data_IF_447971961950
#
_entry.id   IF_447971961950
#
_cell.length_a   1.000
_cell.length_b   1.000
_cell.length_c   1.000
_cell.angle_alpha   90.00
_cell.angle_beta   90.00
_cell.angle_gamma   90.00
#
_symmetry.space_group_name_H-M   'P 1'
#
loop_
_entity.id
_entity.type
_entity.pdbx_description
1 polymer ?
#
# COMPACT_ATOMS: atom_id res chain seq x y z
N UNK A 1 -12.03 -3.33 7.68
CA UNK A 1 -12.54 -1.96 8.14
C UNK A 1 -13.99 -1.72 7.80
N UNK A 2 -14.51 -1.12 9.40
CA UNK A 2 -16.05 -1.65 9.38
C UNK A 2 -17.14 -0.55 8.74
N UNK A 3 -18.08 -0.99 7.89
CA UNK A 3 -19.12 -0.50 7.07
C UNK A 3 -20.22 0.40 8.20
N UNK A 4 -20.21 1.83 7.70
CA UNK A 4 -21.13 2.62 8.68
C UNK A 4 -21.30 3.65 7.71
N UNK A 5 -22.23 4.52 8.83
CA UNK A 5 -23.11 5.53 7.96
C UNK A 5 -22.42 6.21 7.03
N UNK A 6 -20.98 6.45 7.26
CA UNK A 6 -20.03 7.46 7.22
C UNK A 6 -19.15 6.91 5.84
N UNK A 7 -19.46 5.60 5.64
CA UNK A 7 -18.73 5.06 4.65
C UNK A 7 -19.70 5.31 3.35
N UNK A 8 -18.19 5.75 1.98
CA UNK A 8 -18.35 6.41 0.78
C UNK A 8 -18.49 4.82 -0.03
N UNK A 9 -19.33 5.14 -1.65
CA UNK A 9 -18.73 4.18 -2.47
C UNK A 9 -17.49 4.18 -2.75
N UNK A 10 -16.82 5.06 -2.59
CA UNK A 10 -15.32 5.31 -2.99
C UNK A 10 -14.43 3.40 -2.16
N UNK A 11 -14.98 3.20 -1.03
CA UNK A 11 -15.08 2.20 -0.48
C UNK A 11 -14.58 0.70 -1.29
N UNK A 12 -15.74 0.83 -2.51
CA UNK A 12 -15.96 -0.05 -2.92
C UNK A 12 -14.86 -0.35 -4.72
N UNK A 13 -14.19 0.99 -4.54
CA UNK A 13 -13.23 1.48 -5.48
C UNK A 13 -12.45 0.00 -5.96
N UNK A 14 -12.02 -0.72 -5.08
CA UNK A 14 -10.96 -1.87 -5.61
C UNK A 14 -11.76 -3.56 -5.27
N UNK A 15 -12.96 -3.30 -5.18
CA UNK A 15 -14.26 -4.31 -5.03
C UNK A 15 -14.78 -4.78 -5.70
N UNK A 16 -15.60 -4.21 -6.40
CA UNK A 16 -16.37 -4.51 -7.64
C UNK A 16 -16.31 -4.38 -9.15
N UNK A 17 -16.28 -5.10 -9.96
CA UNK A 17 -16.68 -4.81 -11.58
C UNK A 17 -17.36 -3.69 -12.02
N UNK A 18 -18.57 -3.27 -10.91
CA UNK A 18 -19.07 -2.28 -11.62
C UNK A 18 -18.44 -1.00 -11.39
N UNK A 19 -17.28 -0.65 -10.67
CA UNK A 19 -16.96 0.56 -10.19
C UNK A 19 -16.59 1.79 -11.26
N UNK A 20 -16.23 1.15 -12.35
CA UNK A 20 -15.62 2.03 -13.46
C UNK A 20 -16.92 2.87 -14.20
N UNK A 21 -18.26 1.96 -14.21
CA UNK A 21 -19.28 2.22 -15.12
C UNK A 21 -20.31 3.29 -13.76
N UNK A 22 -19.92 2.76 -12.94
CA UNK A 22 -20.54 3.98 -11.63
C UNK A 22 -19.69 5.51 -11.56
N UNK A 23 -18.79 5.05 -11.75
CA UNK A 23 -17.99 6.59 -11.95
C UNK A 23 -18.25 7.21 -13.28
N UNK A 24 -17.99 6.44 -14.40
CA UNK A 24 -18.52 7.37 -15.33
C UNK A 24 -19.87 8.20 -15.67
N UNK A 25 -20.79 7.20 -14.62
CA UNK A 25 -22.28 7.63 -14.65
C UNK A 25 -22.44 8.10 -13.70
N UNK A 26 -21.81 8.88 -12.67
CA UNK A 26 -22.30 9.53 -11.20
C UNK A 26 -21.21 10.95 -11.71
N UNK A 27 -19.72 10.53 -12.18
CA UNK A 27 -18.50 11.23 -12.10
C UNK A 27 -18.30 11.89 -10.77
N UNK A 28 -18.06 12.70 -9.97
CA UNK A 28 -17.17 13.09 -9.03
C UNK A 28 -18.77 12.97 -7.45
N UNK A 29 -19.49 12.59 -8.03
CA UNK A 29 -20.90 12.17 -6.80
C UNK A 29 -20.19 10.77 -6.80
N UNK A 30 -19.95 10.07 -7.42
CA UNK A 30 -19.42 8.54 -6.86
C UNK A 30 -18.91 8.52 -5.40
N UNK A 31 -17.71 9.35 -5.59
CA UNK A 31 -16.66 9.60 -4.29
C UNK A 31 -17.37 9.53 -2.91
N UNK A 32 -18.34 10.72 -3.14
CA UNK A 32 -18.98 11.16 -1.92
C UNK A 32 -20.37 10.78 -1.50
N UNK A 33 -21.16 9.90 -2.25
CA UNK A 33 -22.16 9.23 -2.25
C UNK A 33 -21.80 8.44 -1.07
N UNK A 34 -22.98 8.30 -0.32
CA UNK A 34 -22.67 6.69 0.83
C UNK A 34 -23.18 6.09 0.63
N UNK A 35 -22.54 4.80 1.00
CA UNK A 35 -22.91 3.26 0.42
C UNK A 35 -24.17 2.83 1.36
N UNK A 36 -24.60 3.24 2.59
CA UNK A 36 -25.48 2.26 2.84
C UNK A 36 -27.07 3.48 2.98
N UNK A 37 -26.99 4.84 2.20
CA UNK A 37 -27.89 5.81 1.75
C UNK A 37 -28.55 5.01 0.72
N UNK A 38 -29.91 5.09 -0.09
CA UNK A 38 -30.30 4.83 -0.65
C UNK A 38 -30.45 3.48 -1.65
N UNK A 39 -30.24 2.35 -0.78
CA UNK A 39 -30.06 0.98 -1.35
C UNK A 39 -28.77 0.73 -1.83
N UNK A 40 -27.51 2.04 -2.23
CA UNK A 40 -26.62 1.94 -2.80
C UNK A 40 -25.27 0.75 -2.87
N UNK A 41 -26.00 -0.14 -2.01
CA UNK A 41 -25.33 -1.67 -1.96
C UNK A 41 -25.33 -2.47 -3.24
N UNK A 42 -26.93 -2.33 -3.54
CA UNK A 42 -27.31 -3.24 -4.54
C UNK A 42 -26.77 -3.00 -5.65
N UNK A 43 -26.38 -1.45 -5.90
CA UNK A 43 -25.02 -1.49 -7.14
C UNK A 43 -23.98 -2.35 -7.10
N UNK A 44 -23.55 -3.02 -6.25
CA UNK A 44 -22.61 -3.61 -6.47
C UNK A 44 -22.71 -5.55 -6.27
N UNK A 45 -23.22 -5.56 -7.61
CA UNK A 45 -23.52 -7.40 -8.09
C UNK A 45 -22.53 -8.09 -7.75
N UNK A 46 -21.46 -7.89 -8.46
CA UNK A 46 -20.09 -8.85 -8.70
C UNK A 46 -18.60 -8.23 -8.06
N UNK A 47 -18.08 -9.27 -7.69
CA UNK A 47 -16.51 -8.76 -7.10
C UNK A 47 -15.59 -8.26 -8.55
N UNK A 48 -14.64 -8.13 -8.53
CA UNK A 48 -13.64 -7.77 -9.35
C UNK A 48 -13.07 -8.92 -10.11
N UNK A 49 -13.57 -8.57 -11.74
CA UNK A 49 -14.12 -9.68 -12.81
C UNK A 49 -13.18 -9.73 -13.88
N UNK A 50 -13.41 -10.61 -14.76
CA UNK A 50 -12.58 -10.46 -16.25
C UNK A 50 -12.35 -9.35 -17.10
N UNK A 51 -13.21 -7.93 -17.05
CA UNK A 51 -12.85 -6.69 -17.01
C UNK A 51 -12.54 -5.93 -16.90
N UNK A 52 -12.11 -5.92 -15.61
CA UNK A 52 -11.27 -5.09 -14.54
C UNK A 52 -9.99 -4.92 -15.31
N UNK A 53 -9.54 -6.39 -15.99
CA UNK A 53 -7.83 -6.30 -16.37
C UNK A 53 -8.39 -6.89 -17.53
N UNK A 54 -8.84 -7.01 -18.31
CA UNK A 54 -9.06 -7.16 -19.83
C UNK A 54 -10.35 -6.40 -20.68
N UNK A 55 -9.90 -5.88 -21.92
CA UNK A 55 -10.72 -5.70 -22.56
C UNK A 55 -11.68 -6.51 -23.13
N UNK A 56 -13.35 -6.42 -23.37
CA UNK A 56 -14.18 -7.20 -23.33
C UNK A 56 -13.92 -7.80 -25.46
N UNK A 57 -13.38 -7.36 -25.95
CA UNK A 57 -13.07 -7.64 -27.65
C UNK A 57 -11.93 -8.09 -27.60
N UNK A 58 -10.71 -7.61 -27.33
CA UNK A 58 -9.60 -7.86 -27.93
C UNK A 58 -8.88 -9.01 -26.70
N UNK A 59 -9.74 -9.12 -25.59
CA UNK A 59 -9.10 -9.68 -24.41
C UNK A 59 -7.36 -9.32 -24.54
N UNK A 60 -7.00 -8.11 -24.64
CA UNK A 60 -5.39 -7.37 -24.46
C UNK A 60 -5.62 -6.76 -22.25
N UNK A 61 -4.70 -6.32 -21.81
CA UNK A 61 -4.86 -6.42 -20.77
C UNK A 61 -4.98 -4.41 -20.63
N UNK A 62 -5.71 -4.48 -19.98
CA UNK A 62 -6.30 -2.54 -19.61
C UNK A 62 -6.47 -2.41 -18.22
N UNK A 63 -5.97 -0.74 -17.67
CA UNK A 63 -6.66 -0.59 -16.71
C UNK A 63 -7.58 -0.01 -17.05
N UNK A 64 -8.83 0.12 -15.64
CA UNK A 64 -10.40 0.44 -15.87
C UNK A 64 -10.07 1.70 -14.69
N UNK A 65 -9.03 1.19 -13.82
CA UNK A 65 -9.17 2.67 -12.49
C UNK A 65 -8.16 3.80 -12.85
N UNK A 66 -9.01 4.93 -12.74
CA UNK A 66 -8.90 6.46 -13.35
C UNK A 66 -7.69 6.44 -12.03
N UNK A 67 -7.63 6.51 -10.93
CA UNK A 67 -6.39 6.59 -9.96
C UNK A 67 -5.21 6.44 -10.25
N UNK A 68 -5.12 5.23 -10.94
CA UNK A 68 -3.43 4.38 -11.55
C UNK A 68 -3.64 5.53 -12.67
N UNK A 69 -4.27 5.56 -13.75
CA UNK A 69 -3.98 6.29 -15.38
C UNK A 69 -3.47 7.37 -14.99
N UNK A 70 -4.39 8.07 -14.25
CA UNK A 70 -3.89 9.56 -13.53
C UNK A 70 -2.53 10.07 -12.47
N UNK A 71 -2.31 8.54 -12.49
CA UNK A 71 -0.97 8.79 -10.98
C UNK A 71 0.61 8.03 -12.21
N UNK A 72 0.24 7.19 -13.17
CA UNK A 72 1.05 7.03 -14.36
C UNK A 72 1.55 8.26 -15.36
N UNK A 73 0.20 8.86 -15.67
CA UNK A 73 0.89 10.09 -16.37
C UNK A 73 1.44 11.56 -15.95
N UNK A 74 1.14 11.73 -14.27
CA UNK A 74 2.06 12.34 -12.88
C UNK A 74 3.28 12.07 -13.39
N UNK A 75 3.88 10.58 -13.33
CA UNK A 75 5.33 10.52 -13.19
C UNK A 75 6.06 10.13 -14.37
N UNK A 76 4.94 10.74 -15.74
CA UNK A 76 5.35 10.41 -17.22
C UNK A 76 5.73 9.00 -17.48
N UNK A 77 5.03 8.11 -17.48
CA UNK A 77 4.77 7.21 -17.41
C UNK A 77 3.43 6.94 -17.98
N UNK A 78 3.05 7.12 -19.04
CA UNK A 78 1.59 6.28 -19.40
C UNK A 78 1.16 5.31 -19.46
N UNK A 79 0.21 4.97 -19.11
CA UNK A 79 -0.06 3.28 -19.18
C UNK A 79 -0.71 2.64 -20.61
N UNK A 80 -0.80 3.56 -21.60
CA UNK A 80 -0.61 3.25 -22.72
C UNK A 80 0.62 2.60 -23.72
N UNK A 81 1.85 3.13 -23.05
CA UNK A 81 3.50 3.01 -23.23
C UNK A 81 3.94 1.67 -22.58
N UNK A 82 3.01 1.08 -21.84
CA UNK A 82 3.51 0.11 -20.80
C UNK A 82 3.58 -0.75 -21.46
N UNK A 83 4.45 -1.54 -21.35
CA UNK A 83 4.88 -3.07 -22.51
C UNK A 83 3.95 -4.03 -21.42
N UNK A 84 3.80 -5.77 -22.01
CA UNK A 84 2.64 -6.59 -21.63
C UNK A 84 3.78 -7.25 -20.28
N UNK A 85 4.48 -7.03 -20.21
CA UNK A 85 5.47 -6.91 -18.94
C UNK A 85 5.19 -6.20 -18.06
N UNK A 86 5.29 -5.02 -17.80
CA UNK A 86 4.58 -4.22 -16.83
C UNK A 86 3.33 -4.45 -16.56
N UNK A 87 2.54 -4.23 -17.90
CA UNK A 87 0.86 -4.31 -17.73
C UNK A 87 0.53 -5.66 -16.77
N UNK A 88 1.19 -6.81 -16.80
CA UNK A 88 1.00 -7.82 -15.56
C UNK A 88 1.48 -7.46 -14.06
N UNK A 89 2.02 -6.12 -14.28
CA UNK A 89 2.25 -5.91 -12.53
C UNK A 89 0.88 -4.25 -12.44
N UNK A 90 0.69 -3.89 -13.69
CA UNK A 90 -0.24 -2.56 -13.53
C UNK A 90 -1.65 -3.01 -13.48
N UNK A 91 -2.27 -4.29 -13.59
CA UNK A 91 -3.41 -4.87 -13.39
C UNK A 91 -3.43 -4.63 -11.94
N UNK A 92 -2.84 -5.63 -11.13
CA UNK A 92 -2.95 -5.69 -9.77
C UNK A 92 -2.65 -4.34 -9.23
N UNK A 93 -1.40 -3.24 -9.40
CA UNK A 93 -1.80 -2.03 -9.02
C UNK A 93 -2.53 -0.95 -8.63
N UNK A 94 -3.85 -1.50 -9.69
CA UNK A 94 -5.03 -0.64 -9.82
C UNK A 94 -5.63 -0.55 -8.13
N UNK A 95 -5.21 -1.51 -7.16
CA UNK A 95 -6.15 -1.65 -5.95
C UNK A 95 -4.48 -2.22 -4.97
N UNK A 96 -3.50 -2.69 -5.42
CA UNK A 96 -2.75 -3.04 -5.09
C UNK A 96 -1.17 -1.93 -4.08
N UNK A 97 -1.68 -0.69 -4.02
CA UNK A 97 -1.17 0.04 -3.76
C UNK A 97 -1.33 0.80 -2.47
N UNK A 98 -0.31 1.62 -2.43
CA UNK A 98 -0.45 3.59 -1.43
C UNK A 98 -1.98 4.11 -2.07
N UNK A 99 -2.69 4.51 -1.18
CA UNK A 99 -3.71 5.68 -1.60
C UNK A 99 -4.08 6.13 -0.88
N UNK A 100 -4.91 7.68 -0.90
CA UNK A 100 -5.49 8.51 0.55
C UNK A 100 -6.84 8.60 -0.70
N UNK A 101 -7.56 9.54 0.08
CA UNK A 101 -9.23 10.16 -0.49
C UNK A 101 -8.19 11.52 -0.61
N UNK A 102 -8.50 12.10 -1.33
CA UNK A 102 -7.96 13.38 -1.91
C UNK A 102 -9.33 14.29 -1.14
N UNK A 103 -9.34 15.35 -0.22
CA UNK A 103 -10.40 16.14 0.16
C UNK A 103 -10.40 17.32 -0.58
N UNK A 104 -9.22 17.72 -1.08
CA UNK A 104 -9.27 19.26 -2.04
C UNK A 104 -9.93 18.63 -3.56
N UNK A 105 -10.29 17.59 -3.99
CA UNK A 105 -10.82 17.18 -5.32
C UNK A 105 -11.83 15.72 -5.24
N UNK A 106 -12.61 16.46 -4.15
CA UNK A 106 -13.76 15.47 -4.55
C UNK A 106 -13.27 14.21 -2.91
N UNK A 107 -13.20 14.13 -2.98
CA UNK A 107 -12.06 13.02 -2.40
C UNK A 107 -11.92 11.64 -2.92
N UNK A 108 -11.45 11.98 -4.23
CA UNK A 108 -10.82 10.83 -5.38
C UNK A 108 -10.19 10.04 -4.58
N UNK A 109 -9.94 8.76 -5.32
CA UNK A 109 -8.55 8.42 -5.43
C UNK A 109 -7.42 8.96 -5.79
N UNK A 110 -6.20 8.97 -4.81
CA UNK A 110 -5.09 9.37 -5.30
C UNK A 110 -3.80 8.43 -4.91
N UNK A 111 -2.77 8.14 -5.43
CA UNK A 111 -1.35 8.22 -5.12
C UNK A 111 -0.38 8.60 -4.97
N UNK A 112 -0.13 8.62 -3.96
CA UNK A 112 1.40 9.42 -3.80
C UNK A 112 2.44 9.03 -4.63
N UNK A 113 2.59 9.32 -5.83
CA UNK A 113 3.97 8.64 -6.52
C UNK A 113 4.40 9.72 -7.38
N UNK A 114 3.74 11.03 -7.11
CA UNK A 114 4.84 12.15 -7.33
C UNK A 114 6.36 12.73 -7.23
N UNK A 115 6.54 12.12 -6.87
CA UNK A 115 7.89 11.92 -6.10
C UNK A 115 8.83 10.86 -6.26
N UNK A 116 8.20 9.62 -5.98
CA UNK A 116 8.76 8.08 -6.29
C UNK A 116 8.08 6.64 -5.31
N UNK A 117 8.40 5.94 -5.62
CA UNK A 117 7.83 4.95 -5.24
C UNK A 117 8.61 4.48 -3.53
N UNK A 118 9.72 4.98 -2.98
CA UNK A 118 10.43 4.97 -2.02
C UNK A 118 9.37 5.20 -0.77
N UNK A 119 9.37 5.15 0.28
CA UNK A 119 8.52 5.27 1.59
C UNK A 119 8.91 6.66 2.07
N UNK A 120 10.00 7.06 1.75
CA UNK A 120 10.97 8.73 1.62
C UNK A 120 9.71 10.05 0.91
N UNK A 121 9.60 9.18 -0.40
CA UNK A 121 9.18 9.47 -1.66
C UNK A 121 7.56 9.75 -1.35
N UNK A 122 6.91 8.93 -0.90
CA UNK A 122 5.63 9.04 -0.42
C UNK A 122 5.11 9.82 0.64
N UNK A 123 5.92 9.44 1.79
CA UNK A 123 5.91 10.71 2.79
C UNK A 123 5.91 12.07 2.57
N UNK A 124 7.43 12.23 1.67
CA UNK A 124 8.18 13.55 1.56
C UNK A 124 6.70 14.40 0.31
N UNK A 125 5.50 13.40 -0.13
CA UNK A 125 4.32 13.74 -1.05
C UNK A 125 3.62 14.25 0.24
N UNK A 126 3.24 13.69 0.67
CA UNK A 126 2.07 14.03 1.93
C UNK A 126 2.57 14.91 2.57
N UNK A 127 3.65 15.23 3.19
CA UNK A 127 4.17 16.61 3.65
C UNK A 127 3.81 17.79 2.92
N UNK A 128 4.22 17.70 1.66
CA UNK A 128 3.72 18.68 0.42
C UNK A 128 2.53 19.24 0.67
N UNK A 129 1.97 18.31 0.58
CA UNK A 129 -0.23 18.76 0.30
C UNK A 129 -0.66 18.91 1.82
N UNK A 130 0.18 18.43 2.96
CA UNK A 130 -0.10 18.93 4.24
C UNK A 130 -1.33 17.73 4.81
N UNK A 131 -1.32 16.87 4.12
CA UNK A 131 -2.49 15.39 4.13
C UNK A 131 -2.10 15.17 5.59
N UNK A 132 -3.43 14.44 6.11
CA UNK A 132 -3.06 13.59 7.03
C UNK A 132 -4.28 13.12 7.50
N UNK A 133 -4.47 11.16 7.77
CA UNK A 133 -5.82 10.77 8.24
C UNK A 133 -6.74 11.30 9.25
N UNK A 134 -5.79 11.74 10.67
CA UNK A 134 -6.07 11.40 11.65
C UNK A 134 -5.32 12.18 12.15
N UNK A 135 -6.06 13.01 13.50
CA UNK A 135 -5.00 13.36 14.44
C UNK A 135 -4.40 12.71 15.76
N UNK A 136 -3.84 12.03 16.02
CA UNK A 136 -3.82 11.10 17.49
C UNK A 136 -3.89 11.89 18.36
N UNK A 137 -4.72 11.17 19.48
CA UNK A 137 -5.50 11.65 20.72
C UNK A 137 -4.99 12.09 21.48
N UNK A 138 -3.19 11.10 21.80
CA UNK A 138 -2.27 11.35 22.65
C UNK A 138 -1.53 12.40 22.55
N UNK A 139 -0.96 12.74 21.48
CA UNK A 139 0.37 13.54 20.58
C UNK A 139 -0.27 14.91 20.25
N UNK A 140 -1.68 14.91 19.67
CA UNK A 140 -2.01 15.76 18.65
C UNK A 140 -1.37 16.12 17.31
N UNK A 141 -0.50 15.10 17.02
CA UNK A 141 -0.11 14.68 15.67
C UNK A 141 -0.97 14.29 14.71
N UNK A 142 -0.48 14.95 13.50
CA UNK A 142 -1.71 14.59 12.29
C UNK A 142 -0.65 13.19 12.17
N UNK A 143 -1.23 12.18 11.28
CA UNK A 143 -1.00 10.67 11.34
C UNK A 143 -1.86 10.35 9.80
N UNK A 144 -0.72 9.26 9.39
CA UNK A 144 -1.13 8.92 8.07
C UNK A 144 -1.09 7.51 8.56
N UNK A 145 -2.99 6.77 7.77
CA UNK A 145 -2.90 5.43 7.48
C UNK A 145 -2.62 4.60 5.81
N UNK A 146 -1.36 3.76 5.94
CA UNK A 146 -0.90 3.25 4.88
C UNK A 146 -1.92 2.16 4.67
N UNK A 147 -2.21 1.69 3.36
CA UNK A 147 -2.80 0.85 2.33
C UNK A 147 -2.41 -0.53 2.00
N UNK A 148 -2.35 -0.32 1.09
CA UNK A 148 -2.03 -1.85 0.58
C UNK A 148 -0.87 -1.82 -0.34
N UNK A 149 0.41 -1.11 -0.17
CA UNK A 149 1.71 -0.46 -0.88
C UNK A 149 2.61 -1.53 -1.68
N UNK A 150 1.76 -2.97 -1.83
CA UNK A 150 2.55 -4.23 -2.65
C UNK A 150 3.34 -3.72 -3.68
N UNK A 151 2.42 -2.96 -4.43
CA UNK A 151 3.83 -2.47 -5.94
C UNK A 151 4.59 -1.77 -5.77
N UNK A 152 4.61 -0.82 -4.47
CA UNK A 152 5.65 0.54 -4.11
C UNK A 152 6.49 -0.48 -3.22
N UNK A 153 6.45 -1.36 -2.59
CA UNK A 153 7.26 -2.06 -1.88
C UNK A 153 8.07 -3.34 -2.79
N UNK A 154 7.61 -3.70 -3.54
CA UNK A 154 8.06 -4.56 -4.61
C UNK A 154 8.79 -3.78 -5.39
N UNK A 155 8.95 -2.79 -5.78
CA UNK A 155 10.07 -2.08 -6.69
C UNK A 155 11.01 -1.71 -6.06
N UNK A 156 12.45 -2.02 -7.21
CA UNK A 156 13.39 -2.12 -6.19
C UNK A 156 14.08 -3.42 -6.00
N UNK A 157 13.04 -4.54 -5.98
CA UNK A 157 13.20 -5.61 -5.37
C UNK A 157 14.17 -6.48 -6.44
N UNK A 158 14.69 -7.79 -6.05
CA UNK A 158 15.75 -8.78 -6.81
C UNK A 158 14.87 -9.07 -7.96
N UNK A 159 13.52 -9.89 -7.96
CA UNK A 159 12.12 -10.03 -8.54
C UNK A 159 12.68 -9.19 -9.58
N UNK A 160 11.69 -7.67 -9.35
CA UNK A 160 11.41 -7.14 -10.50
C UNK A 160 12.80 -6.58 -11.19
N UNK A 161 13.75 -6.52 -10.54
CA UNK A 161 15.26 -5.97 -11.25
C UNK A 161 15.33 -7.58 -12.05
N UNK A 162 14.73 -8.62 -11.93
CA UNK A 162 14.81 -9.77 -12.75
C UNK A 162 13.73 -9.38 -14.03
N UNK A 163 13.44 -8.70 -14.01
CA UNK A 163 11.98 -8.50 -15.11
C UNK A 163 11.20 -9.29 -14.46
N UNK A 164 10.76 -9.59 -13.46
CA UNK A 164 9.39 -10.36 -13.12
C UNK A 164 8.40 -9.95 -12.48
N UNK A 165 7.15 -9.85 -13.34
CA UNK A 165 5.99 -8.99 -12.88
C UNK A 165 5.15 -9.98 -11.58
N UNK A 166 3.92 -9.15 -11.03
CA UNK A 166 2.91 -9.86 -9.86
C UNK A 166 2.62 -10.56 -10.31
N UNK A 167 2.27 -10.62 -11.76
CA UNK A 167 1.70 -12.58 -12.43
C UNK A 167 2.63 -13.11 -12.31
N UNK A 168 3.41 -13.29 -12.36
CA UNK A 168 4.73 -14.55 -13.16
C UNK A 168 4.82 -15.09 -11.65
N UNK A 169 4.24 -14.86 -10.69
CA UNK A 169 4.52 -15.27 -9.14
C UNK A 169 2.94 -15.79 -8.78
N UNK A 170 1.77 -14.79 -9.07
CA UNK A 170 0.75 -14.95 -8.49
C UNK A 170 -0.44 -15.54 -9.41
N UNK A 171 0.30 -15.69 -11.29
CA UNK A 171 -0.93 -15.92 -12.20
C UNK A 171 0.36 -16.58 -12.93
N UNK A 172 1.18 -17.82 -12.11
CA UNK A 172 2.45 -18.01 -14.00
C UNK A 172 1.64 -19.11 -14.62
N UNK A 173 2.64 -18.72 -15.26
CA UNK A 173 2.34 -19.50 -16.91
C UNK A 173 2.35 -21.15 -16.69
N UNK A 174 1.02 -21.74 -17.16
CA UNK A 174 0.45 -23.09 -17.11
C UNK A 174 0.35 -23.73 -18.49
N UNK A 175 0.75 -25.15 -18.29
CA UNK A 175 0.30 -25.75 -19.89
C UNK A 175 -1.24 -26.27 -20.03
N UNK A 176 -2.26 -25.71 -20.86
CA UNK A 176 -3.43 -26.88 -20.76
C UNK A 176 -3.29 -27.48 -22.52
N UNK A 177 -3.21 -28.81 -22.20
CA UNK A 177 -2.77 -29.31 -23.44
C UNK A 177 -2.18 -28.88 -23.98
N UNK A 178 -2.17 -28.22 -25.19
CA UNK A 178 -0.98 -27.52 -26.28
C UNK A 178 -1.06 -26.25 -26.03
N UNK A 179 -1.58 -25.55 -24.96
CA UNK A 179 -1.67 -24.25 -24.92
C UNK A 179 -1.07 -23.60 -24.06
N UNK A 180 -0.13 -22.73 -23.94
CA UNK A 180 0.41 -21.85 -23.11
C UNK A 180 -0.82 -20.83 -21.96
N UNK A 181 -1.24 -21.21 -20.94
CA UNK A 181 -2.09 -19.98 -20.25
C UNK A 181 -1.38 -19.14 -18.69
N UNK A 182 -2.23 -18.22 -18.66
CA UNK A 182 -1.89 -17.91 -17.05
C UNK A 182 -2.83 -18.14 -16.35
N UNK A 183 -2.29 -18.90 -14.95
CA UNK A 183 -3.14 -19.18 -14.37
C UNK A 183 -4.44 -18.23 -13.78
N UNK A 184 -5.31 -18.21 -14.00
CA UNK A 184 -6.50 -17.14 -13.08
C UNK A 184 -6.74 -17.77 -11.53
N UNK A 185 -6.46 -18.27 -11.19
CA UNK A 185 -6.59 -18.59 -9.88
C UNK A 185 -4.98 -18.04 -9.10
N UNK A 186 -6.16 -16.69 -8.50
CA UNK A 186 -4.89 -15.62 -7.70
C UNK A 186 -4.83 -16.24 -6.53
N UNK A 187 -3.36 -17.02 -6.11
CA UNK A 187 -3.58 -17.75 -4.70
C UNK A 187 -1.77 -17.46 -4.59
N UNK A 188 -1.44 -17.55 -2.98
CA UNK A 188 -0.34 -17.98 -2.39
C UNK A 188 1.10 -18.59 -3.67
N UNK A 189 1.89 -18.29 -4.70
CA UNK A 189 2.64 -18.42 -5.04
C UNK A 189 3.00 -20.14 -4.31
N UNK A 190 3.24 -20.47 -3.47
CA UNK A 190 3.47 -21.89 -2.86
C UNK A 190 2.65 -22.84 -3.40
N UNK A 191 1.18 -22.01 -3.61
CA UNK A 191 0.43 -23.35 -4.10
C UNK A 191 0.85 -23.62 -5.80
N UNK A 192 1.15 -22.86 -6.19
CA UNK A 192 1.80 -23.35 -7.54
C UNK A 192 3.25 -23.26 -7.72
N UNK A 193 4.14 -23.69 -6.70
CA UNK A 193 5.62 -23.91 -6.83
C UNK A 193 5.98 -23.93 -7.99
N UNK A 194 6.01 -25.25 -8.93
CA UNK A 194 6.31 -25.70 -10.10
C UNK A 194 6.09 -24.94 -10.88
N UNK A 195 4.89 -23.98 -11.12
CA UNK A 195 4.66 -23.08 -12.19
C UNK A 195 5.59 -21.52 -11.79
N UNK A 196 5.44 -21.33 -10.19
CA UNK A 196 5.85 -20.11 -10.16
C UNK A 196 7.78 -20.05 -9.43
N UNK A 197 7.90 -20.65 -8.93
CA UNK A 197 9.49 -20.18 -7.94
C UNK A 197 10.54 -21.07 -8.76
N UNK A 198 9.74 -22.99 -9.22
CA UNK A 198 10.73 -23.61 -9.69
C UNK A 198 11.33 -23.42 -10.76
N UNK A 199 10.87 -22.74 -11.47
CA UNK A 199 11.23 -21.90 -13.13
C UNK A 199 12.03 -21.44 -13.02
N UNK A 200 12.94 -20.79 -11.27
CA UNK A 200 14.27 -20.29 -11.56
C UNK A 200 15.16 -20.94 -10.68
N UNK A 201 14.31 -21.12 -9.68
CA UNK A 201 14.99 -21.88 -8.58
C UNK A 201 15.37 -23.07 -8.45
N UNK A 202 16.31 -23.80 -8.14
CA UNK A 202 16.47 -25.03 -7.78
C UNK A 202 16.36 -25.75 -6.40
N UNK A 203 16.01 -25.24 -5.39
CA UNK A 203 15.80 -25.52 -3.68
C UNK A 203 14.25 -26.21 -4.58
N UNK A 204 13.94 -26.83 -3.28
CA UNK A 204 12.89 -27.98 -2.91
C UNK A 204 11.57 -26.89 -2.22
N UNK A 205 10.61 -27.53 -3.12
CA UNK A 205 9.02 -26.17 -2.04
C UNK A 205 9.94 -26.31 -0.73
N UNK A 206 10.08 -27.18 -0.01
CA UNK A 206 9.81 -27.03 1.41
C UNK A 206 11.55 -26.15 2.20
N UNK A 207 12.19 -26.38 1.43
CA UNK A 207 13.51 -25.31 1.60
C UNK A 207 13.21 -23.93 1.12
N UNK A 208 12.53 -23.74 0.22
CA UNK A 208 11.95 -22.64 -0.10
C UNK A 208 10.64 -21.54 0.53
N UNK A 209 10.09 -22.62 0.86
CA UNK A 209 9.45 -22.39 2.27
C UNK A 209 9.60 -21.77 3.48
N UNK A 210 10.62 -22.40 3.49
CA UNK A 210 11.07 -22.15 4.80
C UNK A 210 12.12 -20.94 4.93
N UNK A 211 12.59 -20.53 3.70
CA UNK A 211 13.32 -19.70 3.42
C UNK A 211 12.37 -18.04 3.72
N UNK A 212 11.45 -18.40 3.26
CA UNK A 212 10.34 -17.65 3.37
C UNK A 212 9.60 -17.09 4.73
N UNK A 213 9.24 -18.60 5.12
CA UNK A 213 8.95 -18.23 6.80
C UNK A 213 10.03 -17.35 7.29
N UNK A 214 11.51 -17.98 7.42
CA UNK A 214 12.31 -16.99 7.90
C UNK A 214 12.49 -15.82 7.68
N UNK A 215 12.24 -15.22 6.50
CA UNK A 215 12.48 -13.20 6.09
C UNK A 215 11.14 -13.34 6.34
N UNK A 216 9.73 -13.63 6.71
CA UNK A 216 8.71 -13.50 7.18
C UNK A 216 8.53 -12.99 8.80
N UNK A 217 9.02 -14.08 9.39
CA UNK A 217 9.03 -14.08 10.46
C UNK A 217 10.02 -12.72 11.52
N UNK A 218 11.46 -12.27 10.83
CA UNK A 218 12.31 -11.81 10.94
C UNK A 218 11.46 -10.33 10.78
N UNK A 219 11.18 -10.05 9.82
CA UNK A 219 10.30 -8.43 9.57
C UNK A 219 9.37 -8.81 10.47
N UNK A 220 8.23 -9.52 11.04
CA UNK A 220 7.76 -9.45 12.09
C UNK A 220 7.96 -9.04 13.63
N UNK A 221 9.13 -10.07 13.64
CA UNK A 221 10.14 -9.51 14.95
C UNK A 221 10.51 -7.82 14.80
N UNK A 222 10.81 -7.60 14.04
CA UNK A 222 11.53 -6.35 13.69
C UNK A 222 10.35 -4.99 13.87
N UNK A 223 9.04 -5.84 12.61
CA UNK A 223 7.94 -4.84 13.19
C UNK A 223 6.99 -4.31 14.83
N UNK A 224 7.36 -5.29 15.81
CA UNK A 224 7.11 -5.39 16.46
C UNK A 224 8.02 -4.70 17.24
N UNK A 225 8.92 -4.77 17.29
CA UNK A 225 9.99 -3.49 17.85
C UNK A 225 9.83 -1.88 17.31
N UNK A 226 9.44 -1.84 15.90
CA UNK A 226 9.17 -0.66 15.75
C UNK A 226 7.94 -0.06 16.41
N UNK A 227 7.11 -0.93 16.43
CA UNK A 227 5.86 -0.71 17.35
C UNK A 227 5.97 -0.41 18.53
N UNK A 228 6.71 -0.61 19.17
CA UNK A 228 7.27 -0.64 20.58
C UNK A 228 7.80 0.63 20.70
N UNK A 229 8.91 1.02 19.96
CA UNK A 229 9.45 2.00 19.51
C UNK A 229 8.55 3.62 19.18
N UNK A 230 7.69 3.43 18.66
CA UNK A 230 6.39 4.45 18.12
C UNK A 230 5.32 4.41 19.51
N UNK A 231 5.57 3.23 20.53
CA UNK A 231 4.31 3.33 21.95
C UNK A 231 5.24 3.76 22.91
N UNK A 232 6.54 3.63 22.97
CA UNK A 232 7.54 4.66 23.90
C UNK A 232 7.65 6.25 23.22
N UNK A 233 7.55 6.76 22.52
CA UNK A 233 7.71 7.61 21.75
C UNK A 233 6.28 8.51 22.15
N UNK A 234 5.05 7.82 21.57
CA UNK A 234 3.63 8.82 21.83
C UNK A 234 3.52 8.90 23.66
N UNK A 235 4.06 7.58 24.34
CA UNK A 235 4.30 7.96 26.05
C UNK A 235 4.74 9.15 26.38
N UNK A 236 6.03 9.19 25.84
CA UNK A 236 6.84 10.25 25.93
C UNK A 236 6.10 11.73 25.70
N UNK A 237 5.74 11.71 24.81
CA UNK A 237 5.42 12.85 24.12
C UNK A 237 4.32 13.40 25.22
N UNK A 238 3.08 12.56 25.15
CA UNK A 238 1.93 12.82 25.97
C UNK A 238 2.33 13.41 27.67
N UNK A 239 3.60 12.58 27.97
CA UNK A 239 4.11 13.19 29.11
C UNK A 239 5.01 14.65 29.20
N UNK A 240 5.14 14.81 27.76
CA UNK A 240 6.10 15.82 27.63
C UNK A 240 5.18 16.84 27.73
N UNK A 241 3.86 16.91 26.98
CA UNK A 241 2.96 17.43 26.60
C UNK A 241 2.40 18.25 28.62
N UNK A 242 2.45 17.30 28.83
CA UNK A 242 1.60 17.06 30.75
C UNK A 242 2.51 18.21 31.46
N UNK A 243 3.80 18.00 31.20
CA UNK A 243 5.23 18.93 31.71
C UNK A 243 4.86 20.37 31.47
N UNK A 244 4.40 20.54 30.48
CA UNK A 244 4.45 21.67 30.00
C UNK A 244 5.72 22.09 28.85
N UNK A 245 6.03 21.50 28.00
CA UNK A 245 6.97 21.52 27.81
C UNK A 245 6.64 22.27 26.33
N UNK A 246 7.69 22.81 25.72
CA UNK A 246 7.10 24.06 24.93
C UNK A 246 6.85 23.71 23.93
N UNK A 247 5.85 24.75 22.93
CA UNK A 247 5.24 23.69 21.52
C UNK A 247 5.89 23.79 20.73
N UNK A 248 7.27 24.28 20.45
CA UNK A 248 8.51 24.08 19.37
C UNK A 248 8.90 22.89 19.43
N UNK A 249 9.11 22.28 20.25
CA UNK A 249 9.71 21.16 20.72
C UNK A 249 8.47 20.07 20.58
N UNK A 250 7.69 19.86 20.78
CA UNK A 250 6.36 19.11 21.01
C UNK A 250 6.41 18.95 19.50
N UNK A 251 5.89 20.12 18.78
CA UNK A 251 5.87 19.95 17.11
C UNK A 251 7.03 19.05 16.34
N UNK A 252 7.93 19.38 16.80
CA UNK A 252 9.68 18.82 16.22
C UNK A 252 9.15 17.20 16.50
N UNK A 253 9.02 16.70 17.80
CA UNK A 253 8.44 15.43 17.86
C UNK A 253 7.22 14.85 17.27
N UNK A 254 6.05 15.51 17.40
CA UNK A 254 4.92 15.04 16.43
C UNK A 254 5.57 14.59 15.04
N UNK A 255 6.34 15.79 14.12
CA UNK A 255 6.84 15.38 12.90
C UNK A 255 7.69 14.17 12.94
N UNK A 256 8.58 14.06 13.75
CA UNK A 256 9.39 13.03 13.59
C UNK A 256 8.50 11.14 14.04
N UNK A 257 7.31 11.57 14.89
CA UNK A 257 6.86 10.38 15.06
C UNK A 257 5.53 10.05 14.51
N UNK A 258 5.24 11.12 13.40
CA UNK A 258 4.19 10.76 12.30
C UNK A 258 5.21 10.41 10.88
N UNK A 259 6.36 10.81 10.54
CA UNK A 259 7.24 9.76 9.81
C UNK A 259 7.70 8.34 10.39
N UNK A 260 7.64 8.03 11.53
CA UNK A 260 7.99 7.04 12.05
C UNK A 260 7.14 5.88 12.26
N UNK A 261 5.81 6.38 11.93
CA UNK A 261 4.39 5.67 12.24
C UNK A 261 4.12 5.64 11.53
N UNK A 262 4.31 6.39 9.96
CA UNK A 262 3.82 6.08 8.58
C UNK A 262 4.74 4.90 8.09
N UNK A 263 6.28 4.77 8.31
CA UNK A 263 7.19 3.99 8.34
C UNK A 263 6.37 2.72 8.78
N UNK A 264 6.23 2.18 10.25
CA UNK A 264 5.91 1.29 10.49
C UNK A 264 4.60 0.76 9.88
N UNK A 265 3.29 1.85 9.87
CA UNK A 265 2.22 1.21 9.43
C UNK A 265 2.09 0.63 7.61
N UNK A 266 3.45 1.40 6.66
CA UNK A 266 3.59 1.18 5.60
C UNK A 266 4.00 -0.64 5.47
N UNK A 267 4.62 -0.70 6.32
CA UNK A 267 5.69 -2.18 6.30
C UNK A 267 4.38 -3.10 6.73
N UNK A 268 3.45 -2.45 8.11
CA UNK A 268 3.07 -3.41 8.38
C UNK A 268 1.75 -3.80 7.23
N UNK A 269 1.01 -2.98 6.78
CA UNK A 269 -0.28 -3.17 5.72
C UNK A 269 0.58 -3.73 4.30
N UNK A 270 1.41 -4.10 3.98
CA UNK A 270 1.85 -4.79 3.20
C UNK A 270 1.63 -6.04 3.51
N UNK A 271 1.11 -7.00 2.34
CA UNK A 271 0.58 -8.26 2.66
C UNK A 271 1.38 -9.47 2.32
N UNK A 272 3.20 -9.19 1.89
CA UNK A 272 3.92 -10.26 1.57
C UNK A 272 4.76 -10.03 3.03
N UNK A 273 4.10 -9.61 4.03
CA UNK A 273 5.02 -9.48 5.13
C UNK A 273 6.58 -9.57 5.22
N UNK A 274 6.89 -8.51 4.24
CA UNK A 274 8.15 -8.67 3.47
C UNK A 274 9.47 -9.19 2.74
N UNK A 275 8.61 -10.26 2.49
CA UNK A 275 8.82 -11.28 1.39
C UNK A 275 8.93 -10.70 0.11
N UNK A 276 8.07 -9.57 -0.67
CA UNK A 276 8.44 -8.53 -1.90
C UNK A 276 9.83 -8.10 -1.75
N UNK A 277 9.95 -7.80 -0.72
CA UNK A 277 11.39 -7.05 -1.05
C UNK A 277 12.10 -6.60 0.44
N UNK A 278 12.36 -7.48 1.13
CA UNK A 278 13.23 -8.02 2.25
C UNK A 278 13.87 -6.56 2.70
N UNK A 279 14.98 -6.12 2.08
CA UNK A 279 16.34 -5.26 2.06
C UNK A 279 14.72 -4.08 2.32
N UNK A 280 14.39 -3.38 1.70
CA UNK A 280 13.56 -2.41 1.41
C UNK A 280 12.38 -2.14 3.26
N UNK A 281 11.73 -3.45 3.15
CA UNK A 281 11.24 -3.92 4.42
C UNK A 281 12.03 -3.40 5.78
N UNK A 282 13.56 -4.12 6.02
CA UNK A 282 14.06 -3.71 7.20
C UNK A 282 14.85 -2.03 6.65
N UNK A 283 15.28 -1.87 5.78
CA UNK A 283 15.74 -0.03 5.90
C UNK A 283 13.99 0.76 6.18
N UNK A 284 12.73 0.77 5.64
CA UNK A 284 11.77 0.91 6.16
C UNK A 284 11.51 1.33 8.08
N UNK A 285 11.61 -0.32 8.35
CA UNK A 285 11.47 -0.35 9.46
C UNK A 285 12.93 -0.08 10.34
N UNK A 286 13.37 -0.10 10.21
CA UNK A 286 15.05 0.47 10.83
C UNK A 286 14.84 2.36 11.24
N UNK A 287 14.48 2.76 10.41
CA UNK A 287 14.30 4.45 10.44
C UNK A 287 12.85 4.56 11.03
N UNK A 288 12.09 3.75 11.04
CA UNK A 288 11.01 4.21 11.83
C UNK A 288 11.31 3.82 13.62
N UNK A 289 12.00 3.21 13.69
CA UNK A 289 12.92 2.67 15.03
C UNK A 289 13.63 3.84 15.48
N UNK A 290 14.22 4.17 14.50
CA UNK A 290 15.15 5.83 14.47
C UNK A 290 14.88 6.91 14.50
N UNK A 291 13.38 7.29 14.14
CA UNK A 291 12.93 8.50 14.30
C UNK A 291 11.58 8.31 15.37
N UNK A 292 11.07 7.36 15.80
CA UNK A 292 10.36 7.14 16.88
C UNK A 292 11.51 7.43 18.53
N UNK A 293 12.83 6.89 18.47
CA UNK A 293 13.66 6.89 19.12
C UNK A 293 14.28 8.43 19.14
N UNK A 294 14.60 9.23 18.07
CA UNK A 294 14.71 10.56 18.41
C UNK A 294 13.45 11.18 18.86
N UNK A 295 12.50 11.20 18.60
CA UNK A 295 10.81 11.95 19.01
C UNK A 295 11.09 11.75 20.87
N UNK A 296 11.31 10.17 21.10
CA UNK A 296 11.66 9.96 22.66
C UNK A 296 12.30 11.04 23.23
N UNK A 297 13.47 11.15 22.58
CA UNK A 297 14.71 11.21 23.56
C UNK A 297 14.91 13.16 23.33
N UNK A 298 13.93 13.59 22.26
CA UNK A 298 13.70 14.64 22.38
C UNK A 298 13.24 15.12 23.57
N UNK A 299 12.26 14.88 23.58
CA UNK A 299 10.80 15.78 24.69
C UNK A 299 11.43 14.81 26.09
N UNK A 300 12.00 13.85 26.05
CA UNK A 300 12.60 13.07 27.47
C UNK A 300 13.76 14.50 27.82
N UNK A 301 14.81 14.93 27.10
CA UNK A 301 15.72 15.86 27.19
C UNK A 301 14.93 17.21 27.48
N UNK A 302 13.81 17.22 27.19
CA UNK A 302 13.47 18.93 27.14
C UNK A 302 12.99 19.18 28.39
N UNK A 303 12.04 17.79 28.91
CA UNK A 303 11.75 17.87 30.44
C UNK A 303 12.25 17.78 31.71
N UNK A 304 13.86 17.56 31.73
CA UNK A 304 14.73 17.42 32.38
C UNK A 304 15.76 18.62 32.22
N UNK A 305 15.52 19.58 31.71
CA UNK A 305 16.03 21.23 31.71
C UNK A 305 15.13 22.07 32.38
#
# INVERSE_FOLDING_TARGET
QRINEKTNLTCMYCKSAQVPGLIEQMGDAFYNTKLLADNNTELFVHPVSCSDCHDPQTMELRITRPALVEAMERIGKPVEQATRQEMRSLVCAQCHVEYFFNPNDSNRVYFPWDKGFEPEDMYAYYQEIGFSDWTHPQTGGGMLKAQHPEYEMFQGSAHQRAGLSCADCHMPYMTEGSTKISSHWLTSPFRTFEQSCAQCHRESQEEMGQRVLNTQDRIKESLDRAGTANQDAILAIEKAIAAGVDEETLNQARALHREAQFYWDLASAENSFGFHNPQKFFETIADSIDLARQAELLVTRAMNQ
#
